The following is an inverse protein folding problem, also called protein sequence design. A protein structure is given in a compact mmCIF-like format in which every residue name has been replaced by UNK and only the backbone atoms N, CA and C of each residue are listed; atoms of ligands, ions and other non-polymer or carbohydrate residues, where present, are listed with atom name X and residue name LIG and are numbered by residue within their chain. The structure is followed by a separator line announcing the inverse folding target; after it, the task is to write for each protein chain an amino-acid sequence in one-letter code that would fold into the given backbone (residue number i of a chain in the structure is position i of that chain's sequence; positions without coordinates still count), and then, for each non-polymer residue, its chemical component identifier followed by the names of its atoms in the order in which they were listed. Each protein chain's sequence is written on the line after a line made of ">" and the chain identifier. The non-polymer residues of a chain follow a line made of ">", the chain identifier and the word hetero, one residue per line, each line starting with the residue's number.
data_IF_976697073183
#
_entry.id   IF_976697073183
#
_cell.length_a   1.000
_cell.length_b   1.000
_cell.length_c   1.000
_cell.angle_alpha   90.00
_cell.angle_beta   90.00
_cell.angle_gamma   90.00
#
_symmetry.space_group_name_H-M   'P 1'
#
loop_
_entity.id
_entity.type
_entity.pdbx_description
1 polymer ?
#
# COMPACT_ATOMS: atom_id res chain seq x y z
N UNK A 1 -68.91 51.62 23.83
CA UNK A 1 -67.55 51.72 24.73
C UNK A 1 -67.08 50.06 24.01
N UNK A 2 -65.64 50.07 23.60
CA UNK A 2 -65.01 49.65 22.36
C UNK A 2 -64.45 48.39 22.71
N UNK A 3 -64.78 46.86 22.19
CA UNK A 3 -64.10 45.80 22.63
C UNK A 3 -63.54 45.27 21.38
N UNK A 4 -61.46 45.52 21.72
CA UNK A 4 -60.34 45.05 20.84
C UNK A 4 -60.41 43.45 21.19
N UNK A 5 -60.71 43.00 19.70
CA UNK A 5 -60.62 41.35 19.14
C UNK A 5 -59.31 41.53 19.48
N UNK A 6 -58.33 40.82 20.28
CA UNK A 6 -57.25 40.42 19.91
C UNK A 6 -56.73 39.04 18.76
N UNK A 7 -56.60 38.98 17.48
CA UNK A 7 -56.12 38.10 16.84
C UNK A 7 -54.41 37.72 17.43
N UNK A 8 -54.37 36.40 17.84
CA UNK A 8 -53.38 35.96 18.16
C UNK A 8 -52.85 34.70 16.47
N UNK A 9 -51.77 35.48 16.36
CA UNK A 9 -51.62 34.48 14.89
C UNK A 9 -50.27 34.06 15.42
N UNK A 10 -50.54 32.58 15.62
CA UNK A 10 -49.14 31.62 16.03
C UNK A 10 -48.92 31.47 14.40
N UNK A 11 -47.29 32.35 14.15
CA UNK A 11 -46.48 32.05 12.98
C UNK A 11 -45.81 30.42 13.70
N UNK A 12 -46.02 29.40 12.75
CA UNK A 12 -45.38 28.38 12.65
C UNK A 12 -44.59 28.51 11.53
N UNK A 13 -43.18 28.72 12.31
CA UNK A 13 -42.07 28.76 11.55
C UNK A 13 -41.92 27.14 11.11
N UNK A 14 -42.09 26.53 9.71
CA UNK A 14 -41.29 25.65 9.19
C UNK A 14 -40.07 25.89 8.86
N UNK A 15 -39.59 25.18 10.38
CA UNK A 15 -37.87 25.00 9.70
C UNK A 15 -37.78 23.73 8.36
N UNK A 16 -38.14 23.95 7.25
CA UNK A 16 -37.53 22.97 6.32
C UNK A 16 -35.86 22.63 6.43
N UNK A 17 -35.64 22.02 7.10
CA UNK A 17 -34.12 21.30 6.91
C UNK A 17 -33.40 21.31 5.69
N UNK A 18 -33.26 22.01 4.47
CA UNK A 18 -32.63 21.55 3.30
C UNK A 18 -31.55 20.44 4.23
N UNK A 19 -32.12 18.90 4.01
CA UNK A 19 -31.24 18.22 3.90
C UNK A 19 -30.66 18.13 2.51
N UNK A 20 -29.33 18.59 2.56
CA UNK A 20 -28.52 19.11 1.67
C UNK A 20 -28.48 17.04 0.87
N UNK A 21 -29.30 16.83 -0.02
CA UNK A 21 -29.18 15.47 -0.59
C UNK A 21 -27.55 15.66 -1.06
N UNK A 22 -27.10 14.56 -0.45
CA UNK A 22 -25.62 14.60 -0.59
C UNK A 22 -25.69 13.93 -1.96
N UNK A 23 -24.88 15.20 -3.01
CA UNK A 23 -25.31 14.74 -4.45
C UNK A 23 -23.81 13.35 -5.08
N UNK A 24 -24.39 12.57 -5.17
CA UNK A 24 -23.09 11.30 -5.54
C UNK A 24 -23.07 11.71 -6.60
N UNK A 25 -21.70 12.05 -7.46
CA UNK A 25 -20.83 11.82 -8.39
C UNK A 25 -21.04 11.05 -8.94
N UNK A 26 -21.41 11.00 -10.44
CA UNK A 26 -21.13 10.12 -11.14
C UNK A 26 -19.78 9.81 -11.54
N UNK A 27 -19.22 8.31 -11.27
CA UNK A 27 -18.03 7.89 -12.03
C UNK A 27 -17.83 6.16 -12.78
N UNK A 28 -16.87 6.20 -13.64
CA UNK A 28 -17.08 4.96 -14.66
C UNK A 28 -15.61 4.57 -14.23
N UNK A 29 -15.57 3.39 -14.29
CA UNK A 29 -14.20 2.54 -14.24
C UNK A 29 -14.44 1.08 -14.77
N UNK A 30 -13.95 0.18 -15.20
CA UNK A 30 -13.94 -1.00 -15.33
C UNK A 30 -13.34 -1.98 -14.56
N UNK A 31 -13.40 -3.17 -14.11
CA UNK A 31 -12.74 -3.91 -13.47
C UNK A 31 -13.05 -4.85 -13.54
N UNK A 32 -12.62 -6.29 -14.94
CA UNK A 32 -13.45 -7.46 -14.70
C UNK A 32 -13.07 -8.09 -13.84
N UNK A 33 -11.98 -8.26 -13.15
CA UNK A 33 -12.03 -9.49 -11.55
C UNK A 33 -11.20 -8.51 -10.74
N UNK A 34 -11.57 -9.27 -9.78
CA UNK A 34 -11.05 -8.89 -7.97
C UNK A 34 -9.72 -8.75 -7.59
N UNK A 35 -8.76 -9.50 -8.74
CA UNK A 35 -7.59 -9.85 -8.38
C UNK A 35 -6.52 -9.20 -9.45
N UNK A 36 -7.16 -8.84 -10.74
CA UNK A 36 -6.70 -8.45 -11.85
C UNK A 36 -5.15 -8.36 -11.86
N UNK A 37 -5.26 -6.55 -10.79
CA UNK A 37 -4.05 -5.69 -10.66
C UNK A 37 -2.62 -6.48 -10.01
N UNK A 38 -3.16 -8.08 -9.84
CA UNK A 38 -2.03 -8.94 -9.44
C UNK A 38 -1.54 -9.48 -10.65
N UNK A 39 -1.84 -9.83 -12.07
CA UNK A 39 -1.72 -9.81 -12.87
C UNK A 39 0.00 -9.29 -13.81
N UNK A 40 0.02 -8.44 -13.85
CA UNK A 40 0.67 -7.29 -13.82
C UNK A 40 2.33 -7.43 -13.08
N UNK A 41 2.12 -8.33 -11.88
CA UNK A 41 3.39 -8.00 -11.15
C UNK A 41 4.15 -9.80 -11.35
N UNK A 42 5.52 -9.41 -11.58
CA UNK A 42 6.52 -10.60 -12.12
C UNK A 42 6.41 -11.77 -10.92
N UNK A 43 6.26 -12.64 -11.36
CA UNK A 43 5.54 -13.89 -10.67
C UNK A 43 7.21 -14.67 -12.14
N UNK A 44 7.98 -14.89 -10.88
CA UNK A 44 8.70 -15.63 -11.87
C UNK A 44 9.63 -16.68 -10.72
N UNK A 45 10.80 -16.97 -11.10
CA UNK A 45 11.62 -18.06 -10.19
C UNK A 45 12.55 -17.54 -9.13
N UNK A 46 12.68 -18.40 -8.21
CA UNK A 46 13.71 -17.82 -7.29
C UNK A 46 14.75 -18.01 -7.55
N UNK A 47 15.75 -17.45 -7.72
CA UNK A 47 17.53 -17.74 -7.68
C UNK A 47 18.11 -18.69 -6.77
N UNK A 48 18.99 -19.33 -7.29
CA UNK A 48 19.55 -20.88 -6.49
C UNK A 48 20.55 -21.04 -6.67
N UNK A 49 21.45 -19.79 -7.32
CA UNK A 49 23.32 -19.76 -6.61
C UNK A 49 23.08 -20.05 -5.05
N UNK A 50 24.36 -20.36 -4.58
CA UNK A 50 25.36 -20.28 -3.31
C UNK A 50 24.85 -18.48 -3.12
N UNK A 51 25.05 -18.19 -3.18
CA UNK A 51 25.60 -16.69 -2.75
C UNK A 51 24.02 -15.78 -3.10
N UNK A 52 22.99 -16.00 -3.73
CA UNK A 52 21.46 -15.68 -3.46
C UNK A 52 21.00 -16.79 -2.32
N UNK A 53 21.11 -17.65 -2.30
CA UNK A 53 20.67 -18.40 -1.45
C UNK A 53 20.93 -17.82 0.30
N UNK A 54 22.12 -17.26 0.16
CA UNK A 54 22.78 -17.09 1.11
C UNK A 54 22.01 -15.30 1.68
N UNK A 55 21.83 -14.60 0.87
CA UNK A 55 21.21 -12.93 0.85
C UNK A 55 19.55 -13.47 1.27
N UNK A 56 19.08 -14.32 0.51
CA UNK A 56 17.66 -14.73 1.04
C UNK A 56 17.52 -15.26 1.84
N UNK A 57 18.60 -15.77 3.12
CA UNK A 57 18.59 -16.19 4.48
C UNK A 57 18.72 -15.06 5.27
N UNK A 58 19.65 -14.26 4.57
CA UNK A 58 20.05 -12.56 5.55
C UNK A 58 18.83 -12.14 5.61
N UNK A 59 17.78 -12.30 4.27
CA UNK A 59 17.10 -11.08 3.90
C UNK A 59 15.46 -11.87 4.62
N UNK A 60 15.88 -12.95 5.24
CA UNK A 60 14.55 -13.95 5.86
C UNK A 60 15.00 -13.36 7.31
N UNK A 61 15.87 -13.51 7.90
CA UNK A 61 16.39 -12.90 8.92
C UNK A 61 16.03 -11.56 9.51
N UNK A 62 16.25 -10.62 8.47
CA UNK A 62 16.53 -9.06 8.61
C UNK A 62 15.02 -8.69 8.92
N UNK A 63 13.91 -9.69 7.61
CA UNK A 63 12.87 -9.08 7.77
C UNK A 63 12.02 -9.40 9.31
N UNK A 64 12.51 -10.75 9.48
CA UNK A 64 12.24 -11.00 10.48
C UNK A 64 12.32 -10.46 11.89
N UNK A 65 13.08 -9.77 12.22
CA UNK A 65 14.07 -9.01 13.05
C UNK A 65 13.72 -7.81 12.96
N UNK A 66 13.61 -6.76 11.89
CA UNK A 66 12.76 -5.88 11.72
C UNK A 66 11.67 -5.83 12.38
N UNK A 67 10.44 -6.76 11.91
CA UNK A 67 9.29 -6.54 12.27
C UNK A 67 8.58 -7.35 13.35
N UNK A 68 9.87 -7.57 14.20
CA UNK A 68 9.60 -8.58 15.17
C UNK A 68 8.43 -9.74 14.86
N UNK A 69 8.82 -10.47 13.50
CA UNK A 69 7.85 -10.94 13.16
C UNK A 69 8.02 -12.90 13.60
N UNK A 70 7.49 -14.26 13.85
CA UNK A 70 7.20 -15.36 14.02
C UNK A 70 8.05 -15.81 13.04
N UNK A 71 8.38 -17.59 12.74
CA UNK A 71 8.46 -17.81 11.63
C UNK A 71 7.46 -18.28 10.90
N UNK A 72 6.57 -18.47 11.74
CA UNK A 72 5.23 -19.16 11.27
C UNK A 72 4.45 -18.34 10.65
N UNK A 73 4.22 -17.28 10.94
CA UNK A 73 3.88 -16.29 10.53
C UNK A 73 4.38 -15.63 9.36
N UNK A 74 5.94 -15.88 8.91
CA UNK A 74 6.43 -15.77 7.32
C UNK A 74 5.71 -16.55 6.90
N UNK A 75 5.89 -17.79 7.35
CA UNK A 75 5.28 -19.62 6.41
C UNK A 75 3.73 -19.36 6.39
N UNK A 76 2.73 -18.43 7.07
CA UNK A 76 2.10 -18.64 6.46
C UNK A 76 1.35 -17.76 5.72
N UNK A 77 1.85 -16.19 5.77
CA UNK A 77 1.12 -15.46 5.37
C UNK A 77 2.11 -14.60 3.78
N UNK A 78 3.42 -15.05 4.12
CA UNK A 78 4.45 -15.02 2.86
C UNK A 78 4.44 -15.83 1.15
N UNK A 79 4.36 -15.61 0.67
CA UNK A 79 4.53 -16.35 -0.68
C UNK A 79 5.49 -15.82 -1.40
N UNK A 80 6.66 -16.77 -1.93
CA UNK A 80 7.89 -15.86 -2.57
C UNK A 80 7.66 -16.43 -4.03
N UNK A 81 7.83 -14.49 -4.63
CA UNK A 81 7.05 -14.77 -5.85
C UNK A 81 8.60 -14.93 -6.59
N UNK A 82 9.85 -14.32 -6.52
CA UNK A 82 11.14 -13.74 -7.26
C UNK A 82 12.07 -13.28 -6.55
N UNK A 83 13.26 -14.14 -7.17
CA UNK A 83 14.44 -13.28 -6.47
C UNK A 83 15.77 -13.38 -7.18
N UNK A 84 16.63 -12.12 -7.30
CA UNK A 84 17.35 -12.46 -8.60
C UNK A 84 19.03 -11.35 -7.56
N UNK A 85 20.47 -11.42 -7.85
CA UNK A 85 21.10 -10.89 -8.33
C UNK A 85 21.49 -10.06 -9.11
N UNK A 86 21.53 -8.49 -9.18
CA UNK A 86 21.65 -7.90 -10.10
C UNK A 86 22.70 -6.87 -10.13
N UNK A 87 23.27 -6.28 -11.38
CA UNK A 87 24.58 -5.55 -11.11
C UNK A 87 24.63 -4.13 -11.56
N UNK A 88 24.37 -3.23 -11.11
CA UNK A 88 24.32 -1.43 -11.73
C UNK A 88 25.65 -0.60 -11.20
N UNK A 89 25.43 0.70 -11.14
CA UNK A 89 26.39 1.45 -10.95
C UNK A 89 27.08 1.67 -9.52
N UNK A 90 26.34 1.48 -8.59
CA UNK A 90 26.63 1.21 -7.18
C UNK A 90 27.11 -0.04 -7.14
N UNK A 91 27.48 -1.06 -8.07
CA UNK A 91 27.73 -2.41 -6.83
C UNK A 91 26.46 -3.41 -7.25
N UNK A 92 26.25 -4.58 -7.12
CA UNK A 92 25.70 -5.97 -6.81
C UNK A 92 24.58 -5.45 -5.54
N UNK A 93 23.26 -5.83 -6.35
CA UNK A 93 22.17 -5.86 -5.20
C UNK A 93 21.15 -7.16 -5.17
N UNK A 94 21.03 -7.56 -4.00
CA UNK A 94 19.73 -8.53 -4.17
C UNK A 94 18.78 -8.24 -3.89
N UNK A 95 17.41 -8.45 -4.49
CA UNK A 95 16.53 -8.40 -5.19
C UNK A 95 14.80 -9.60 -4.57
N UNK A 96 14.05 -9.29 -3.65
CA UNK A 96 13.47 -10.27 -3.41
C UNK A 96 12.12 -9.70 -3.50
N UNK A 97 11.13 -10.61 -4.44
CA UNK A 97 9.20 -9.99 -4.11
C UNK A 97 8.70 -10.90 -3.71
N UNK A 98 7.55 -11.01 -3.12
CA UNK A 98 6.95 -12.04 -2.75
C UNK A 98 4.97 -11.47 -2.43
N UNK A 99 4.20 -11.89 -2.19
CA UNK A 99 2.80 -11.38 -2.02
C UNK A 99 2.77 -11.96 -0.35
N UNK A 100 2.21 -10.79 0.46
CA UNK A 100 2.22 -10.93 1.34
C UNK A 100 0.70 -11.01 1.85
N UNK A 101 -0.02 -11.80 2.39
CA UNK A 101 -1.79 -12.13 2.54
C UNK A 101 -1.95 -12.62 3.76
N UNK A 102 -2.90 -11.64 3.72
CA UNK A 102 -4.03 -11.55 5.18
C UNK A 102 -5.57 -11.71 5.01
N UNK A 103 -6.12 -12.58 5.32
CA UNK A 103 -7.32 -13.15 4.94
C UNK A 103 -7.78 -13.13 3.37
N UNK A 104 -8.32 -11.87 2.35
CA UNK A 104 -8.69 -12.29 1.38
C UNK A 104 -7.40 -10.96 0.33
N UNK A 105 -6.74 -10.16 1.77
CA UNK A 105 -6.06 -9.20 0.96
C UNK A 105 -4.69 -9.21 0.82
N UNK A 106 -4.09 -9.38 -0.44
CA UNK A 106 -2.89 -9.90 -1.28
C UNK A 106 -1.87 -7.91 -1.54
N UNK A 107 -1.21 -8.34 -0.87
CA UNK A 107 0.05 -7.06 -1.28
C UNK A 107 1.26 -7.71 -1.95
N UNK A 108 1.43 -7.36 -3.34
CA UNK A 108 2.60 -7.60 -3.71
C UNK A 108 3.80 -6.27 -3.37
N UNK A 109 4.84 -7.17 -2.69
CA UNK A 109 6.10 -6.40 -2.46
C UNK A 109 7.22 -6.78 -2.98
N UNK A 110 8.19 -5.82 -3.07
CA UNK A 110 9.83 -6.20 -3.51
C UNK A 110 10.53 -6.02 -2.42
N UNK A 111 11.78 -6.28 -1.91
CA UNK A 111 12.40 -5.56 -1.25
C UNK A 111 13.93 -5.73 -1.76
N UNK A 112 14.96 -4.70 -1.72
CA UNK A 112 16.39 -4.77 -2.19
C UNK A 112 17.11 -4.28 -1.22
N UNK A 113 18.26 -4.45 -1.29
CA UNK A 113 19.61 -4.10 -0.79
C UNK A 113 21.18 -4.74 -1.61
N UNK A 114 21.74 -3.75 -1.26
CA UNK A 114 23.09 -3.74 -1.50
C UNK A 114 23.74 -4.90 -1.05
N UNK A 115 24.61 -6.20 -1.91
CA UNK A 115 25.18 -7.07 -1.15
C UNK A 115 27.02 -7.10 -1.49
N UNK A 116 27.17 -6.04 -2.69
CA UNK A 116 28.70 -5.61 -3.01
C UNK A 116 28.65 -4.19 -3.68
N UNK A 117 29.49 -3.74 -2.95
CA UNK A 117 29.93 -1.93 -3.67
C UNK A 117 30.98 -1.92 -4.23
N UNK A 118 31.25 -1.17 -5.30
CA UNK A 118 32.23 -0.78 -6.29
C UNK A 118 33.11 -0.31 -5.63
N UNK A 119 34.40 -0.98 -5.67
CA UNK A 119 35.59 0.02 -5.40
C UNK A 119 35.54 1.13 -5.54
N UNK A 120 35.77 1.94 -6.77
CA UNK A 120 35.61 3.54 -6.92
C UNK A 120 34.43 4.18 -6.23
N UNK A 121 33.26 3.65 -5.82
CA UNK A 121 32.17 4.26 -5.55
C UNK A 121 32.36 4.87 -3.71
N UNK A 122 31.98 6.00 -3.91
CA UNK A 122 32.92 7.13 -3.09
C UNK A 122 31.30 7.59 -2.21
N UNK A 123 30.12 7.33 -2.17
CA UNK A 123 28.93 6.97 -1.79
C UNK A 123 28.91 6.75 -0.34
N UNK A 124 28.38 7.16 0.96
CA UNK A 124 28.12 7.12 2.37
C UNK A 124 29.63 6.06 2.97
N UNK A 125 30.20 7.56 3.01
CA UNK A 125 31.85 7.26 3.40
C UNK A 125 31.87 6.95 5.21
N UNK A 126 30.91 7.87 5.64
CA UNK A 126 31.01 7.46 6.84
C UNK A 126 29.89 6.30 7.85
N UNK A 127 29.45 5.43 6.47
CA UNK A 127 28.55 3.89 7.00
C UNK A 127 29.94 3.20 6.47
N UNK A 128 30.23 1.96 7.76
CA UNK A 128 31.55 1.25 8.20
C UNK A 128 30.82 -0.05 7.20
N UNK A 129 31.23 0.23 5.81
CA UNK A 129 30.64 -0.38 4.49
C UNK A 129 31.69 -0.78 3.59
N UNK A 130 32.60 -1.94 3.60
CA UNK A 130 32.99 -2.67 2.83
C UNK A 130 33.30 -2.49 1.34
N UNK A 131 34.06 -2.07 0.83
CA UNK A 131 34.14 -2.18 -1.02
C UNK A 131 34.64 -3.11 -1.31
N UNK A 132 34.66 -3.65 -2.80
CA UNK A 132 34.88 -4.59 -3.37
C UNK A 132 34.71 -6.06 -2.77
N UNK A 133 33.83 -6.32 -1.56
CA UNK A 133 33.21 -7.21 -0.77
C UNK A 133 31.98 -7.42 -0.64
N UNK A 134 31.77 -8.77 -0.58
CA UNK A 134 30.29 -9.19 0.07
C UNK A 134 30.43 -9.03 1.28
N UNK A 135 28.95 -8.15 1.31
CA UNK A 135 28.67 -7.74 2.99
C UNK A 135 28.00 -8.48 3.23
N UNK A 136 28.20 -8.91 4.78
CA UNK A 136 28.16 -9.73 5.87
C UNK A 136 26.48 -9.26 6.51
N UNK A 137 25.78 -10.39 6.82
CA UNK A 137 24.08 -9.41 7.29
C UNK A 137 24.14 -7.73 8.14
N UNK A 138 25.48 -8.09 9.09
CA UNK A 138 25.85 -7.24 9.77
C UNK A 138 25.69 -5.36 8.82
N UNK A 139 26.45 -5.67 7.86
CA UNK A 139 27.25 -4.61 6.85
C UNK A 139 25.73 -4.40 6.00
N UNK A 140 24.87 -5.39 5.71
CA UNK A 140 23.71 -4.63 4.74
C UNK A 140 22.53 -4.48 5.66
N UNK A 141 22.39 -4.62 7.51
CA UNK A 141 21.46 -4.19 7.66
C UNK A 141 22.08 -2.84 8.01
N UNK A 142 23.31 -2.13 8.21
CA UNK A 142 23.80 -0.86 8.24
C UNK A 142 23.35 -0.13 6.78
N UNK A 143 23.46 -0.39 5.46
CA UNK A 143 22.96 -0.17 4.24
C UNK A 143 21.12 -0.02 4.42
N UNK A 144 20.42 -1.05 5.17
CA UNK A 144 18.93 -0.82 5.00
C UNK A 144 18.38 0.10 6.16
N UNK A 145 19.28 0.53 7.44
CA UNK A 145 18.76 1.12 8.54
C UNK A 145 18.80 2.73 7.70
N UNK A 146 20.16 3.00 7.21
CA UNK A 146 20.85 4.36 6.51
C UNK A 146 20.23 4.65 5.21
N UNK A 147 19.46 3.35 4.85
CA UNK A 147 18.64 3.46 3.02
C UNK A 147 19.97 3.83 2.32
N UNK A 148 20.66 3.51 2.00
CA UNK A 148 21.82 3.43 1.30
C UNK A 148 21.88 3.04 0.38
N UNK A 149 22.40 3.43 -0.92
CA UNK A 149 21.92 2.41 -1.94
C UNK A 149 20.56 1.75 -2.47
N UNK A 150 20.08 2.63 -2.25
CA UNK A 150 18.39 2.17 -2.13
C UNK A 150 18.36 0.59 -1.55
N UNK A 151 18.94 0.80 -0.36
CA UNK A 151 18.78 -0.33 0.38
C UNK A 151 17.00 -0.13 1.14
N UNK A 152 16.45 -0.98 1.13
CA UNK A 152 15.03 -1.13 2.28
C UNK A 152 14.77 -2.75 2.28
N UNK A 153 13.64 -2.66 3.12
CA UNK A 153 13.19 -3.88 3.75
C UNK A 153 11.61 -3.42 4.30
N UNK A 154 10.71 -3.95 3.51
CA UNK A 154 9.44 -2.87 3.78
C UNK A 154 9.40 -3.52 5.60
N UNK A 155 8.59 -2.39 5.81
CA UNK A 155 7.91 -2.72 7.33
C UNK A 155 6.57 -3.50 7.26
N UNK A 156 6.85 -4.37 8.04
CA UNK A 156 5.10 -4.92 8.14
C UNK A 156 4.56 -4.96 9.56
N UNK A 157 3.47 -5.20 10.00
CA UNK A 157 2.46 -5.22 10.78
C UNK A 157 2.70 -6.72 11.34
N UNK A 158 2.56 -7.59 11.97
CA UNK A 158 2.50 -8.42 12.49
C UNK A 158 1.13 -8.79 12.45
N UNK A 159 -0.27 -8.51 11.86
CA UNK A 159 -1.21 -8.89 12.18
C UNK A 159 -1.75 -9.71 10.96
N UNK A 160 -2.92 -10.40 11.45
CA UNK A 160 -3.07 -12.22 11.19
C UNK A 160 -4.92 -12.24 10.64
N UNK A 161 -5.41 -10.76 10.77
CA UNK A 161 -6.88 -10.72 10.69
C UNK A 161 -7.27 -9.04 10.27
N UNK A 162 -7.51 -9.02 9.02
CA UNK A 162 -8.09 -7.51 8.78
C UNK A 162 -9.72 -7.44 9.28
N UNK A 163 -10.41 -5.95 9.27
CA UNK A 163 -11.20 -5.62 9.77
C UNK A 163 -12.81 -6.16 9.09
N UNK A 164 -11.98 -5.99 7.24
CA UNK A 164 -13.09 -6.08 6.50
C UNK A 164 -13.50 -7.76 6.03
N UNK A 165 -14.38 -8.58 6.09
CA UNK A 165 -15.07 -9.54 6.24
C UNK A 165 -14.60 -10.09 4.29
N UNK A 166 -14.75 -9.37 3.50
CA UNK A 166 -14.51 -9.18 1.96
C UNK A 166 -14.24 -8.27 1.48
N UNK A 167 -13.83 -8.38 0.34
CA UNK A 167 -12.97 -6.97 -0.65
C UNK A 167 -14.20 -5.88 -0.58
N UNK A 168 -15.51 -6.82 -1.21
CA UNK A 168 -16.85 -5.82 -1.53
C UNK A 168 -16.79 -5.28 -0.29
N UNK A 169 -17.49 -5.62 0.82
CA UNK A 169 -17.15 -4.60 1.95
C UNK A 169 -16.13 -3.88 2.23
N UNK A 170 -14.95 -3.57 2.07
CA UNK A 170 -14.58 -2.89 2.17
C UNK A 170 -14.21 -1.72 0.98
N UNK A 171 -14.50 -2.18 0.09
CA UNK A 171 -14.86 -1.45 -1.17
C UNK A 171 -16.40 -0.74 -1.23
N UNK A 172 -17.27 -1.06 -0.46
CA UNK A 172 -18.72 -0.27 -0.35
C UNK A 172 -17.96 0.46 0.76
N UNK A 173 -17.54 0.35 1.75
CA UNK A 173 -17.42 1.60 2.58
C UNK A 173 -16.51 2.65 2.93
N UNK A 174 -15.63 2.20 1.43
CA UNK A 174 -14.75 3.47 0.78
C UNK A 174 -16.08 3.78 0.04
N UNK A 175 -16.58 3.73 -0.66
CA UNK A 175 -17.42 3.96 -1.81
C UNK A 175 -18.50 4.94 -1.34
N UNK A 176 -19.13 4.52 -0.05
CA UNK A 176 -19.83 5.24 0.84
C UNK A 176 -19.66 6.09 1.66
N UNK A 177 -17.79 6.68 1.43
CA UNK A 177 -17.01 7.95 2.04
C UNK A 177 -17.01 8.59 1.15
N UNK A 178 -16.59 8.44 0.06
CA UNK A 178 -16.02 9.23 -0.78
C UNK A 178 -17.22 9.72 -2.19
N UNK A 179 -18.66 9.68 -1.36
CA UNK A 179 -19.23 10.63 -2.63
C UNK A 179 -19.55 10.17 -3.56
N UNK A 180 -19.10 9.24 -4.24
CA UNK A 180 -19.22 8.79 -5.76
C UNK A 180 -20.16 7.33 -5.93
N UNK A 181 -20.69 6.88 -6.84
CA UNK A 181 -21.27 5.86 -7.33
C UNK A 181 -20.39 4.70 -7.32
N UNK A 182 -19.20 5.12 -7.83
CA UNK A 182 -18.29 3.40 -7.34
C UNK A 182 -16.83 4.04 -7.83
N UNK A 183 -16.40 3.09 -7.20
CA UNK A 183 -14.84 2.90 -7.11
C UNK A 183 -14.17 1.48 -7.90
N UNK A 184 -13.58 1.05 -8.29
CA UNK A 184 -13.06 0.46 -8.93
C UNK A 184 -11.48 -0.35 -7.75
N UNK A 185 -11.25 -1.37 -7.59
CA UNK A 185 -9.73 -1.65 -6.84
C UNK A 185 -9.08 -1.19 -8.08
N UNK A 186 -7.77 -0.84 -7.44
CA UNK A 186 -6.49 -0.55 -8.18
C UNK A 186 -5.61 -1.48 -7.79
N UNK A 187 -5.30 -1.41 -6.22
CA UNK A 187 -4.16 -2.28 -5.67
C UNK A 187 -4.66 -2.70 -4.39
N UNK A 188 -3.52 -3.17 -3.29
CA UNK A 188 -3.52 -3.43 -2.09
C UNK A 188 -1.99 -3.30 -2.07
N UNK A 189 -1.70 -2.80 -0.91
CA UNK A 189 -0.16 -2.17 -0.65
C UNK A 189 -0.01 -2.41 0.95
N UNK A 190 1.19 -1.97 0.95
CA UNK A 190 1.41 -2.16 2.98
C UNK A 190 2.17 -0.74 3.05
N UNK A 191 1.60 -0.29 3.95
CA UNK A 191 1.98 1.54 4.30
C UNK A 191 3.08 1.32 5.28
N UNK A 192 4.12 2.36 4.62
CA UNK A 192 5.20 2.34 5.16
C UNK A 192 5.77 2.71 6.12
N UNK A 193 4.84 3.09 6.96
CA UNK A 193 4.64 4.27 8.17
C UNK A 193 4.70 2.91 9.37
N UNK A 194 3.76 1.95 9.17
CA UNK A 194 2.58 1.15 10.21
C UNK A 194 3.01 -0.35 9.65
N UNK A 195 3.05 -0.47 8.28
CA UNK A 195 2.78 -1.54 8.04
C UNK A 195 1.19 -2.63 7.66
N UNK A 196 0.32 -1.66 7.88
CA UNK A 196 -1.00 -2.26 7.88
C UNK A 196 -1.85 -2.12 6.34
N UNK A 197 -1.95 -3.30 5.64
CA UNK A 197 -2.40 -3.34 4.25
C UNK A 197 -3.67 -2.01 4.13
N UNK A 198 -3.29 -1.64 2.79
CA UNK A 198 -3.88 -0.57 2.11
C UNK A 198 -5.21 -1.06 1.25
N UNK A 199 -6.06 -0.70 1.24
CA UNK A 199 -6.69 -1.02 -0.27
C UNK A 199 -6.57 0.47 -0.66
N UNK A 200 -6.41 0.67 -2.56
CA UNK A 200 -6.35 1.76 -3.00
C UNK A 200 -7.53 1.07 -4.24
N UNK A 201 -8.59 2.38 -3.94
CA UNK A 201 -9.48 2.16 -5.22
C UNK A 201 -9.68 3.49 -6.04
N UNK A 202 -10.04 3.70 -7.67
CA UNK A 202 -10.35 4.78 -8.54
C UNK A 202 -10.96 4.72 -9.32
N UNK A 203 -12.02 6.18 -9.98
CA UNK A 203 -12.68 5.25 -10.49
C UNK A 203 -12.56 6.96 -11.60
N UNK A 204 -13.00 7.14 -12.81
CA UNK A 204 -12.86 8.19 -13.85
C UNK A 204 -14.48 9.54 -13.93
N UNK A 205 -14.34 10.68 -13.53
CA UNK A 205 -15.35 11.39 -12.91
C UNK A 205 -16.35 11.15 -14.45
N UNK A 206 -17.58 11.17 -15.01
CA UNK A 206 -18.33 11.13 -16.15
C UNK A 206 -18.47 12.74 -16.60
N UNK A 207 -17.32 13.68 -16.43
CA UNK A 207 -17.21 14.97 -16.83
C UNK A 207 -16.47 15.14 -18.55
N UNK A 208 -16.19 16.26 -19.07
CA UNK A 208 -15.14 16.76 -19.93
C UNK A 208 -13.89 17.16 -19.23
N UNK A 209 -13.59 17.22 -18.29
CA UNK A 209 -12.05 17.15 -17.56
C UNK A 209 -11.67 16.08 -17.78
N UNK A 210 -9.86 16.12 -17.62
CA UNK A 210 -9.61 14.79 -16.89
C UNK A 210 -9.42 14.92 -15.67
N UNK A 211 -10.12 14.27 -15.07
CA UNK A 211 -10.52 14.23 -13.88
C UNK A 211 -10.93 12.88 -12.90
N UNK A 212 -10.04 12.15 -12.05
CA UNK A 212 -10.84 11.33 -11.11
C UNK A 212 -10.74 11.57 -9.97
N UNK A 213 -10.99 10.26 -9.30
CA UNK A 213 -10.90 10.19 -7.83
C UNK A 213 -10.41 8.54 -7.37
N UNK A 214 -9.62 9.52 -5.81
CA UNK A 214 -8.60 8.09 -5.85
C UNK A 214 -8.92 8.08 -4.30
N UNK A 215 -9.60 6.75 -3.81
CA UNK A 215 -9.69 6.26 -2.33
C UNK A 215 -8.66 5.61 -1.74
N UNK A 216 -8.29 5.54 -0.58
CA UNK A 216 -8.07 4.64 0.01
C UNK A 216 -8.77 4.07 1.50
N UNK A 217 -8.53 3.02 1.82
CA UNK A 217 -9.07 2.49 3.12
C UNK A 217 -7.90 1.26 3.75
N UNK A 218 -7.86 1.69 5.25
CA UNK A 218 -6.81 1.20 5.90
C UNK A 218 -7.75 -0.26 6.44
N UNK A 219 -7.25 -1.69 6.10
CA UNK A 219 -8.05 -2.82 6.01
C UNK A 219 -7.62 -3.17 7.66
N UNK A 220 -7.11 -2.42 8.45
CA UNK A 220 -6.83 -2.98 9.86
C UNK A 220 -7.56 -1.88 10.41
N UNK A 221 -7.27 -0.70 10.47
CA UNK A 221 -8.03 0.68 11.25
C UNK A 221 -9.43 0.93 10.24
N UNK A 222 -9.82 0.79 9.42
CA UNK A 222 -10.83 1.29 8.55
C UNK A 222 -10.49 2.90 8.31
N UNK A 223 -10.14 3.27 8.44
CA UNK A 223 -9.46 4.79 8.65
C UNK A 223 -9.21 5.53 6.97
N UNK A 224 -9.64 5.84 6.37
CA UNK A 224 -10.21 6.33 5.23
C UNK A 224 -9.80 7.47 4.47
N UNK A 225 -9.11 8.15 3.07
CA UNK A 225 -8.73 8.82 2.96
C UNK A 225 -9.26 9.15 1.07
N UNK A 226 -9.79 10.18 0.74
CA UNK A 226 -10.29 10.11 -0.63
C UNK A 226 -9.95 11.59 -1.25
N UNK A 227 -8.93 11.40 -2.26
CA UNK A 227 -8.82 12.89 -3.06
C UNK A 227 -9.38 12.75 -4.48
N UNK A 228 -9.72 13.94 -5.19
CA UNK A 228 -9.63 14.26 -6.34
C UNK A 228 -8.19 14.79 -7.35
N UNK A 229 -7.98 13.97 -8.80
CA UNK A 229 -6.76 14.36 -8.75
C UNK A 229 -7.11 14.25 -10.30
N UNK A 230 -6.09 14.32 -10.88
CA UNK A 230 -6.35 14.18 -12.74
C UNK A 230 -6.03 13.02 -13.09
N UNK A 231 -6.49 12.03 -13.72
CA UNK A 231 -6.84 10.81 -14.19
C UNK A 231 -5.25 10.51 -14.64
N UNK A 232 -4.74 8.80 -14.67
CA UNK A 232 -3.65 9.11 -15.02
C UNK A 232 -3.67 8.81 -16.61
N UNK A 233 -3.23 9.32 -17.36
CA UNK A 233 -2.77 8.95 -18.88
C UNK A 233 -1.37 8.25 -19.20
N UNK A 234 -2.11 6.36 -19.36
CA UNK A 234 -1.27 6.15 -20.01
C UNK A 234 -1.00 6.19 -21.61
#
# INVERSE_FOLDING_TARGET
>A
MKYPILIFISLIFVFSSCDKEKQIRTTTCNQPDDYEYLENYKVDTMCSSDLCIEYFNIWKDLIKEKNNLSQDFIDTHIEYCYSEINSWADGISFRICYKFKVDWAIAYNCDQFIIKINADNTYYPTLDLPRDTYLTKEKVKIAIDNRAFSSDIIKMSSIDKIKFATMDNALQDLIGYSGVNQLCLNMITINDDNGDLILEASAQYENEENSCVIGTIDLITGDKEVKDTPCWIN
#
